data_IF_683429790923
#
_entry.id   IF_683429790923
#
_cell.length_a   1.000
_cell.length_b   1.000
_cell.length_c   1.000
_cell.angle_alpha   90.00
_cell.angle_beta   90.00
_cell.angle_gamma   90.00
#
_symmetry.space_group_name_H-M   'P 1'
#
loop_
_entity.id
_entity.type
_entity.pdbx_description
1 polymer ?
#
# COMPACT_ATOMS: atom_id res chain seq x y z
N UNK A 1 -2.37 -13.66 -15.37
CA UNK A 1 -2.82 -12.38 -15.51
C UNK A 1 -3.13 -11.47 -16.38
N UNK A 2 -4.14 -11.35 -17.52
CA UNK A 2 -3.48 -10.31 -18.43
C UNK A 2 -3.31 -8.96 -18.07
N UNK A 3 -2.49 -8.06 -18.23
CA UNK A 3 -2.15 -6.58 -17.73
C UNK A 3 -3.43 -5.94 -17.83
N UNK A 4 -4.57 -5.71 -17.42
CA UNK A 4 -5.26 -4.48 -17.27
C UNK A 4 -5.14 -3.34 -18.36
N UNK A 5 -4.10 -2.61 -18.43
CA UNK A 5 -3.59 -1.16 -18.30
C UNK A 5 -3.10 -0.68 -17.48
N UNK A 6 -3.24 -1.20 -16.25
CA UNK A 6 -3.35 -0.34 -14.78
C UNK A 6 -1.99 0.07 -14.62
N UNK A 7 -1.17 0.92 -14.98
CA UNK A 7 0.30 1.22 -14.76
C UNK A 7 0.33 2.54 -13.64
N UNK A 8 0.59 2.37 -12.30
CA UNK A 8 1.20 3.90 -11.66
C UNK A 8 1.49 5.18 -12.24
N UNK A 9 2.89 4.56 -13.02
CA UNK A 9 3.68 5.66 -13.65
C UNK A 9 2.93 6.37 -14.96
N UNK A 10 2.44 5.15 -15.98
CA UNK A 10 1.85 6.02 -16.60
C UNK A 10 0.54 6.51 -16.42
N UNK A 11 -0.12 6.21 -15.27
CA UNK A 11 -1.30 7.25 -14.47
C UNK A 11 -1.05 8.39 -14.03
N UNK A 12 0.01 8.62 -13.49
CA UNK A 12 0.47 9.99 -12.87
C UNK A 12 0.78 10.47 -13.70
N UNK A 13 0.05 12.16 -13.19
CA UNK A 13 -0.64 13.42 -13.39
C UNK A 13 0.45 14.08 -13.51
N UNK A 14 1.37 14.32 -12.37
CA UNK A 14 2.34 15.10 -11.93
C UNK A 14 3.87 14.19 -12.27
N UNK A 15 4.49 15.49 -12.85
CA UNK A 15 5.84 15.72 -13.03
C UNK A 15 6.46 14.81 -11.56
N UNK A 16 7.38 13.75 -11.95
CA UNK A 16 7.97 13.17 -10.86
C UNK A 16 9.62 13.03 -11.34
N UNK A 17 10.32 12.80 -9.59
CA UNK A 17 11.79 12.81 -9.63
C UNK A 17 11.78 11.41 -9.79
N UNK A 18 13.42 11.19 -9.97
CA UNK A 18 14.19 9.68 -10.55
C UNK A 18 13.81 9.03 -9.44
N UNK A 19 13.64 9.39 -8.01
CA UNK A 19 13.41 8.45 -6.68
C UNK A 19 11.72 8.36 -6.50
N UNK A 20 10.80 9.37 -7.05
CA UNK A 20 9.51 9.08 -6.78
C UNK A 20 9.24 7.99 -8.01
N UNK A 21 9.92 7.50 -9.61
CA UNK A 21 9.36 7.31 -10.14
C UNK A 21 10.11 5.52 -9.72
N UNK A 22 11.10 5.30 -9.06
CA UNK A 22 11.50 4.08 -8.53
C UNK A 22 10.38 3.61 -7.69
N UNK A 23 10.28 4.07 -6.78
CA UNK A 23 9.58 3.92 -5.89
C UNK A 23 8.11 3.94 -6.26
N UNK A 24 7.56 4.21 -7.21
CA UNK A 24 6.00 3.78 -8.05
C UNK A 24 6.63 2.65 -8.59
N UNK A 25 7.25 2.54 -8.83
CA UNK A 25 7.81 1.42 -9.57
C UNK A 25 7.83 -0.04 -9.43
N UNK A 26 8.55 0.19 -7.67
CA UNK A 26 8.65 -0.64 -6.43
C UNK A 26 7.10 -0.98 -6.45
N UNK A 27 6.39 -0.02 -5.75
CA UNK A 27 5.06 -0.14 -5.35
C UNK A 27 4.08 -1.27 -6.79
N UNK A 28 4.49 -0.86 -7.95
CA UNK A 28 3.73 -1.29 -8.97
C UNK A 28 4.24 -2.60 -8.85
N UNK A 29 5.43 -3.07 -8.70
CA UNK A 29 5.65 -4.62 -8.80
C UNK A 29 5.24 -5.55 -7.47
N UNK A 30 5.03 -5.04 -6.52
CA UNK A 30 4.23 -5.43 -5.22
C UNK A 30 3.46 -6.79 -5.85
N UNK A 31 3.60 -7.68 -4.84
CA UNK A 31 2.83 -8.94 -5.03
C UNK A 31 1.23 -9.23 -4.46
N UNK A 32 0.59 -9.17 -5.51
CA UNK A 32 -0.79 -9.15 -4.84
C UNK A 32 -1.30 -10.62 -4.42
N UNK A 33 -0.73 -11.46 -4.42
CA UNK A 33 -1.11 -12.84 -4.53
C UNK A 33 -1.76 -12.81 -2.84
N UNK A 34 -0.68 -12.72 -1.92
CA UNK A 34 -1.29 -13.14 -0.66
C UNK A 34 -1.87 -11.73 -0.22
N UNK A 35 -1.47 -10.62 -0.69
CA UNK A 35 -3.11 -9.46 -0.36
C UNK A 35 -4.31 -9.96 -0.77
N UNK A 36 -4.25 -10.72 -1.80
CA UNK A 36 -5.62 -10.91 -2.46
C UNK A 36 -6.32 -12.23 -1.60
N UNK A 37 -5.00 -13.44 -1.46
CA UNK A 37 -5.55 -14.09 -0.65
C UNK A 37 -6.39 -13.91 0.72
N UNK A 38 -5.42 -13.29 1.55
CA UNK A 38 -5.91 -12.10 2.91
C UNK A 38 -6.84 -11.61 3.02
N UNK A 39 -7.15 -10.67 1.59
CA UNK A 39 -8.39 -9.93 1.66
C UNK A 39 -9.59 -10.91 1.28
N UNK A 40 -9.11 -11.70 0.62
CA UNK A 40 -10.89 -12.76 0.87
C UNK A 40 -10.74 -13.54 1.66
N UNK A 41 -9.94 -13.84 2.60
CA UNK A 41 -10.56 -14.35 3.90
C UNK A 41 -10.98 -13.60 4.53
N UNK A 42 -10.47 -11.96 5.07
CA UNK A 42 -11.18 -11.30 5.41
C UNK A 42 -12.48 -11.42 5.08
N UNK A 43 -13.21 -11.01 3.53
CA UNK A 43 -14.49 -11.24 3.22
C UNK A 43 -15.48 -12.21 3.65
N UNK A 44 -14.79 -13.13 3.14
CA UNK A 44 -15.49 -14.40 3.93
C UNK A 44 -15.96 -14.09 4.75
N UNK A 45 -14.95 -14.23 6.45
CA UNK A 45 -15.23 -14.49 7.59
C UNK A 45 -16.22 -13.29 7.74
N UNK A 46 -16.08 -11.94 7.44
CA UNK A 46 -17.61 -11.03 7.36
C UNK A 46 -18.58 -11.46 6.36
N UNK A 47 -18.95 -12.42 5.67
CA UNK A 47 -20.14 -13.19 5.09
C UNK A 47 -19.86 -12.76 3.35
N UNK A 48 -19.14 -11.71 3.36
CA UNK A 48 -18.99 -10.97 1.87
C UNK A 48 -18.70 -11.97 1.01
N UNK A 49 -19.24 -11.99 -0.35
CA UNK A 49 -19.34 -12.43 -1.91
C UNK A 49 -18.52 -11.42 -2.60
N UNK A 50 -16.94 -11.79 -3.34
CA UNK A 50 -16.59 -10.61 -4.34
C UNK A 50 -15.98 -11.33 -4.90
N UNK A 51 -15.88 -10.91 -6.81
CA UNK A 51 -15.45 -11.94 -7.31
C UNK A 51 -14.03 -11.63 -7.81
N UNK A 52 -13.30 -12.01 -8.60
CA UNK A 52 -11.40 -11.82 -8.96
C UNK A 52 -11.79 -10.25 -9.26
N UNK A 53 -12.18 -9.78 -10.02
CA UNK A 53 -12.15 -8.33 -10.17
C UNK A 53 -12.48 -7.50 -9.06
N UNK A 54 -13.16 -8.15 -8.62
CA UNK A 54 -13.16 -6.94 -7.13
C UNK A 54 -11.52 -6.95 -6.36
N UNK A 55 -10.94 -8.00 -6.22
CA UNK A 55 -9.60 -8.33 -5.89
C UNK A 55 -8.51 -7.65 -6.22
N UNK A 56 -8.48 -7.50 -8.15
CA UNK A 56 -7.99 -7.11 -8.78
C UNK A 56 -7.87 -5.39 -8.72
N UNK A 57 -9.02 -4.77 -8.75
CA UNK A 57 -9.39 -2.95 -8.47
C UNK A 57 -8.71 -2.90 -6.53
N UNK A 58 -9.36 -3.90 -5.87
CA UNK A 58 -8.71 -3.28 -4.84
C UNK A 58 -7.28 -3.29 -4.43
N UNK A 59 -6.60 -4.58 -4.83
CA UNK A 59 -5.10 -4.63 -5.05
C UNK A 59 -4.06 -3.02 -5.77
N UNK A 60 -5.15 -2.69 -6.62
CA UNK A 60 -4.89 -1.43 -7.26
C UNK A 60 -5.00 -0.53 -7.23
N UNK A 61 -5.95 -0.10 -6.07
CA UNK A 61 -6.36 0.58 -5.48
C UNK A 61 -5.45 1.06 -4.33
N UNK A 62 -5.27 -0.36 -3.47
CA UNK A 62 -3.95 -0.14 -2.23
C UNK A 62 -3.08 0.40 -2.82
N UNK A 63 -2.27 0.31 -4.17
CA UNK A 63 -1.00 0.53 -4.57
C UNK A 63 -1.09 2.37 -4.88
N UNK A 64 -2.50 2.53 -5.64
CA UNK A 64 -2.59 3.79 -5.81
C UNK A 64 -2.61 4.77 -4.05
N UNK A 65 -3.38 4.17 -3.24
CA UNK A 65 -3.17 4.75 -1.95
C UNK A 65 -1.60 4.76 -1.37
N UNK A 66 -0.98 3.30 -1.37
CA UNK A 66 0.72 3.82 -1.12
C UNK A 66 1.40 4.79 -1.65
N UNK A 67 0.70 5.32 -3.04
CA UNK A 67 1.52 6.02 -3.50
C UNK A 67 1.71 7.72 -3.14
N UNK A 68 0.57 8.13 -2.14
CA UNK A 68 0.82 9.17 -1.56
C UNK A 68 1.06 9.74 -0.06
N UNK A 69 2.28 8.10 0.10
CA UNK A 69 3.01 8.13 0.93
C UNK A 69 4.51 8.59 0.60
N UNK A 70 4.75 8.50 -1.04
CA UNK A 70 6.10 8.95 -1.30
C UNK A 70 5.78 10.22 -2.16
N UNK A 71 4.39 10.57 -2.51
CA UNK A 71 4.50 11.59 -3.63
C UNK A 71 3.45 13.11 -2.16
N UNK A 72 3.32 12.53 -1.29
CA UNK A 72 2.27 13.36 -0.46
C UNK A 72 3.18 13.43 1.02
N UNK A 73 4.19 12.77 1.27
CA UNK A 73 4.74 12.56 2.66
C UNK A 73 4.76 13.51 3.73
N UNK A 74 4.46 14.55 3.93
CA UNK A 74 4.53 15.62 4.79
C UNK A 74 2.82 15.31 5.36
N UNK A 75 2.10 15.19 4.70
CA UNK A 75 0.56 15.19 5.23
C UNK A 75 0.04 13.55 5.62
N UNK A 76 -0.92 13.69 6.56
CA UNK A 76 -1.69 12.45 7.05
C UNK A 76 -2.58 12.35 6.19
N UNK A 77 -2.81 10.75 6.03
CA UNK A 77 -3.66 10.37 4.78
C UNK A 77 -5.13 9.27 5.77
N UNK A 78 -5.95 9.07 4.92
CA UNK A 78 -6.75 8.14 5.23
C UNK A 78 -7.07 7.71 3.80
N UNK A 79 -7.82 6.01 4.54
CA UNK A 79 -8.26 5.42 3.50
C UNK A 79 -9.87 5.40 3.32
N UNK A 80 -10.09 4.56 2.67
CA UNK A 80 -12.04 4.63 2.24
C UNK A 80 -12.17 3.21 3.53
N UNK A 81 -13.22 2.88 3.91
CA UNK A 81 -13.73 1.91 4.77
C UNK A 81 -13.45 0.40 3.87
N UNK A 82 -13.26 0.43 2.60
CA UNK A 82 -13.53 -0.44 1.46
C UNK A 82 -12.16 -1.17 1.29
N UNK A 83 -11.28 -0.37 0.98
CA UNK A 83 -9.98 -0.57 0.70
C UNK A 83 -8.96 -0.57 2.20
N UNK A 84 -9.42 -0.25 3.45
CA UNK A 84 -9.01 -0.88 4.51
C UNK A 84 -8.72 -2.38 5.51
N UNK A 85 -9.29 -3.00 4.33
CA UNK A 85 -9.61 -4.51 3.85
C UNK A 85 -8.02 -5.02 3.62
N UNK A 86 -7.88 -4.63 2.75
CA UNK A 86 -6.60 -4.49 1.62
C UNK A 86 -5.29 -4.18 2.24
N UNK A 87 -5.85 -3.25 2.92
CA UNK A 87 -4.34 -2.99 3.70
C UNK A 87 -4.24 -3.34 4.55
N UNK A 88 -5.19 -4.04 5.66
CA UNK A 88 -4.81 -4.58 6.65
C UNK A 88 -4.21 -6.38 6.10
N UNK A 89 -4.81 -6.69 5.13
CA UNK A 89 -4.80 -7.63 4.30
C UNK A 89 -2.96 -7.66 4.08
N UNK A 90 -2.21 -6.28 3.62
CA UNK A 90 -0.93 -6.42 3.38
C UNK A 90 -0.24 -6.52 4.67
N UNK A 91 -0.13 -5.65 5.76
CA UNK A 91 0.13 -5.61 7.16
C UNK A 91 0.46 -6.94 7.80
N UNK A 92 -1.01 -8.02 8.06
CA UNK A 92 -0.83 -8.76 7.93
C UNK A 92 0.34 -9.83 7.72
N UNK A 93 0.71 -9.48 6.17
CA UNK A 93 1.74 -9.98 5.65
C UNK A 93 3.11 -9.18 5.90
N UNK A 94 3.94 -9.33 7.42
CA UNK A 94 4.58 -8.39 8.44
C UNK A 94 5.85 -8.50 7.17
N UNK A 95 6.40 -9.03 6.44
CA UNK A 95 7.33 -9.94 5.38
C UNK A 95 7.47 -8.86 4.48
N UNK A 96 6.49 -9.11 3.62
CA UNK A 96 5.98 -8.31 2.45
C UNK A 96 6.37 -6.75 2.60
N UNK A 97 5.00 -6.44 4.04
CA UNK A 97 5.29 -5.27 3.93
C UNK A 97 6.10 -4.55 4.28
N UNK A 98 6.87 -5.00 5.65
CA UNK A 98 7.96 -4.42 5.90
C UNK A 98 9.33 -4.56 4.53
N UNK A 99 9.32 -5.24 3.56
CA UNK A 99 9.89 -5.15 2.43
C UNK A 99 9.41 -3.52 1.90
N UNK A 100 8.06 -3.83 1.11
CA UNK A 100 7.71 -2.36 0.72
C UNK A 100 8.07 -1.33 1.62
N UNK A 101 8.33 -1.45 2.98
CA UNK A 101 8.57 0.40 3.93
C UNK A 101 9.72 -0.08 3.65
N UNK A 102 10.86 -0.93 3.50
CA UNK A 102 12.48 -0.88 3.27
C UNK A 102 12.19 -0.13 2.38
N UNK A 103 11.67 -0.92 1.20
CA UNK A 103 12.35 -0.45 -0.33
C UNK A 103 11.92 0.80 -0.95
N UNK A 104 10.61 1.79 -0.20
CA UNK A 104 10.33 3.28 -0.27
C UNK A 104 10.96 3.90 0.55
N UNK A 105 11.60 2.98 1.77
CA UNK A 105 12.47 4.12 2.71
C UNK A 105 11.71 4.42 3.78
N UNK A 106 10.15 4.62 3.79
CA UNK A 106 9.14 5.07 4.51
C UNK A 106 8.20 3.67 5.47
N UNK A 107 7.97 4.31 6.97
CA UNK A 107 6.62 3.00 7.04
C UNK A 107 5.55 4.16 6.75
N UNK A 108 4.90 3.60 6.49
CA UNK A 108 2.95 4.41 7.08
C UNK A 108 2.15 3.65 8.26
N UNK A 109 2.61 4.49 8.99
CA UNK A 109 1.77 4.05 10.16
C UNK A 109 0.39 4.05 10.45
N UNK A 110 -0.46 3.11 11.13
CA UNK A 110 -1.98 3.32 11.20
C UNK A 110 -2.39 3.80 12.78
N UNK A 111 -3.44 4.39 12.61
CA UNK A 111 -3.79 5.29 13.56
C UNK A 111 -5.25 4.34 13.93
N UNK A 112 -5.61 3.38 13.98
CA UNK A 112 -7.22 2.66 13.94
C UNK A 112 -8.21 3.99 14.70
N UNK A 113 -9.21 4.46 14.52
CA UNK A 113 -10.19 5.06 14.94
C UNK A 113 -11.20 4.04 15.70
N UNK A 114 -11.09 4.99 17.23
CA UNK A 114 -12.09 4.40 18.24
C UNK A 114 -13.65 5.11 17.59
N UNK A 115 -14.29 4.24 17.54
CA UNK A 115 -15.84 4.75 17.33
C UNK A 115 -16.47 5.87 18.50
N UNK A 116 -15.85 5.62 19.26
CA UNK A 116 -16.58 6.51 20.57
C UNK A 116 -15.79 7.79 20.43
N UNK A 117 -14.78 8.27 19.79
CA UNK A 117 -14.03 9.71 20.09
C UNK A 117 -14.60 10.21 18.41
N UNK A 118 -15.41 10.91 18.86
CA UNK A 118 -16.09 12.36 17.83
C UNK A 118 -14.68 12.88 17.16
N UNK A 119 -14.59 13.30 18.11
CA UNK A 119 -13.16 14.90 17.56
C UNK A 119 -12.11 13.62 16.45
N UNK A 120 -11.72 12.61 16.49
CA UNK A 120 -11.29 12.05 15.55
C UNK A 120 -11.68 11.38 14.83
N UNK A 121 -13.04 11.20 14.82
CA UNK A 121 -13.94 10.74 14.02
C UNK A 121 -13.63 12.11 12.44
N UNK A 122 -13.67 13.46 12.98
CA UNK A 122 -13.95 14.58 12.70
C UNK A 122 -12.40 14.74 11.79
N UNK A 123 -11.24 14.45 12.02
CA UNK A 123 -10.21 14.41 11.87
C UNK A 123 -9.99 13.59 10.54
N UNK A 124 -10.27 12.23 11.06
CA UNK A 124 -10.30 10.84 9.99
C UNK A 124 -10.90 11.90 8.60
N UNK A 125 -12.06 12.40 8.86
CA UNK A 125 -12.98 12.10 7.83
C UNK A 125 -12.23 13.03 6.88
N UNK A 126 -11.88 13.97 7.44
CA UNK A 126 -11.44 15.72 7.16
C UNK A 126 -9.57 15.23 6.25
N UNK A 127 -8.62 14.29 6.59
CA UNK A 127 -8.21 13.47 6.12
C UNK A 127 -8.88 12.55 5.18
N UNK A 128 -9.39 11.81 5.00
CA UNK A 128 -9.91 11.33 4.12
C UNK A 128 -10.52 12.27 2.87
N UNK A 129 -10.85 13.24 3.13
CA UNK A 129 -11.26 14.29 2.15
C UNK A 129 -10.13 14.71 1.56
N UNK A 130 -8.68 15.08 2.31
CA UNK A 130 -7.85 15.53 1.63
C UNK A 130 -7.64 14.36 0.82
N UNK A 131 -7.02 13.39 1.16
CA UNK A 131 -6.31 12.27 -0.05
C UNK A 131 -7.43 11.90 -1.10
N UNK A 132 -8.69 12.01 -1.18
CA UNK A 132 -9.54 10.95 -1.79
C UNK A 132 -9.28 12.64 -3.34
N UNK A 133 -10.02 13.89 -2.86
CA UNK A 133 -10.51 15.27 -3.21
C UNK A 133 -9.14 15.45 -3.66
N UNK A 134 -8.11 15.77 -3.07
CA UNK A 134 -7.11 16.69 -3.41
C UNK A 134 -5.86 15.77 -3.57
N UNK A 135 -5.19 14.94 -3.13
CA UNK A 135 -4.20 14.14 -3.58
C UNK A 135 -4.24 13.17 -4.60
N UNK A 136 -5.54 11.95 -4.51
CA UNK A 136 -5.75 11.16 -5.54
C UNK A 136 -6.02 11.36 -7.01
N UNK A 137 -7.03 12.78 -6.83
CA UNK A 137 -7.42 13.00 -8.13
C UNK A 137 -6.54 13.86 -9.04
N UNK A 138 -5.49 14.70 -7.94
CA UNK A 138 -4.34 15.32 -8.42
C UNK A 138 -3.51 14.23 -9.03
N UNK A 139 -2.83 13.52 -8.23
CA UNK A 139 -2.54 12.39 -8.57
C UNK A 139 -2.77 11.32 -10.11
N UNK A 140 -3.45 11.23 -10.38
CA UNK A 140 -4.01 9.91 -11.36
C UNK A 140 -5.28 10.47 -12.05
N UNK A 141 -5.93 11.79 -11.23
CA UNK A 141 -7.36 11.98 -12.28
C UNK A 141 -8.82 10.93 -11.43
N UNK A 142 -9.70 11.60 -11.95
CA UNK A 142 -10.89 10.86 -11.45
C UNK A 142 -11.09 10.07 -12.40
N UNK A 143 -11.02 10.09 -13.79
CA UNK A 143 -11.26 8.92 -14.35
C UNK A 143 -10.41 7.66 -14.25
N UNK A 144 -9.25 7.44 -13.57
CA UNK A 144 -8.39 6.58 -12.98
C UNK A 144 -8.58 5.80 -11.77
N UNK A 145 -9.93 6.69 -10.88
CA UNK A 145 -10.13 6.12 -9.62
C UNK A 145 -11.33 5.46 -9.82
N UNK A 146 -10.93 4.04 -9.04
CA UNK A 146 -12.34 3.11 -9.04
C UNK A 146 -13.38 3.73 -7.54
N UNK A 147 -14.41 3.94 -8.02
CA UNK A 147 -15.51 4.94 -6.99
C UNK A 147 -15.69 3.79 -5.98
N UNK A 148 -15.40 2.51 -5.70
CA UNK A 148 -15.75 1.60 -5.11
C UNK A 148 -14.99 1.93 -3.75
N UNK A 149 -13.23 1.66 -4.32
CA UNK A 149 -12.51 1.35 -3.30
C UNK A 149 -12.14 3.23 -3.02
N UNK A 150 -11.97 4.20 -3.90
CA UNK A 150 -11.80 5.42 -3.99
C UNK A 150 -13.04 6.37 -3.56
N UNK A 151 -14.50 5.80 -2.95
CA UNK A 151 -15.95 6.79 -2.82
C UNK A 151 -15.56 8.41 -2.51
N UNK A 152 -16.04 9.44 -2.66
CA UNK A 152 -16.18 10.34 -2.84
C UNK A 152 -16.55 10.25 -0.88
N UNK A 153 -17.36 9.75 -0.62
CA UNK A 153 -18.15 9.64 0.71
C UNK A 153 -17.69 7.88 1.43
N UNK A 154 -17.04 8.35 2.54
CA UNK A 154 -16.97 6.59 3.03
C UNK A 154 -16.99 6.83 4.91
N UNK A 155 -17.16 5.86 5.40
CA UNK A 155 -16.97 5.52 6.69
C UNK A 155 -15.30 6.00 7.24
N UNK A 156 -15.42 6.86 8.29
CA UNK A 156 -13.47 7.08 9.09
C UNK A 156 -13.82 5.70 9.82
N UNK A 157 -12.12 5.09 9.48
CA UNK A 157 -11.69 4.13 9.78
C UNK A 157 -10.46 4.20 10.13
N UNK A 158 -9.56 5.01 9.71
CA UNK A 158 -8.27 5.27 10.41
C UNK A 158 -7.59 6.35 9.82
N UNK A 159 -6.29 6.44 10.51
CA UNK A 159 -5.54 7.83 10.03
C UNK A 159 -4.00 6.73 9.60
N UNK A 160 -3.51 7.09 8.76
CA UNK A 160 -2.11 7.30 8.52
C UNK A 160 -1.09 8.43 8.11
N UNK A 161 0.06 8.21 8.82
CA UNK A 161 1.13 9.35 8.74
C UNK A 161 2.53 8.32 8.55
N UNK A 162 3.46 9.14 7.73
CA UNK A 162 4.55 8.45 6.71
C UNK A 162 5.87 9.10 8.27
N UNK A 163 6.60 8.26 8.60
CA UNK A 163 7.83 8.40 9.60
C UNK A 163 8.63 9.62 9.13
N UNK A 164 8.33 11.38 9.76
CA UNK A 164 8.72 12.46 9.31
C UNK A 164 10.34 12.50 9.09
N UNK A 165 11.50 11.98 9.87
CA UNK A 165 12.52 11.52 9.47
C UNK A 165 12.83 10.94 8.05
N UNK A 166 12.07 9.99 7.90
CA UNK A 166 12.52 9.80 6.31
C UNK A 166 11.61 9.97 5.27
N UNK A 167 10.95 10.65 5.61
CA UNK A 167 9.88 11.82 4.66
C UNK A 167 11.05 12.51 3.94
N UNK A 168 11.94 12.91 4.42
CA UNK A 168 12.70 14.35 4.11
C UNK A 168 13.54 13.20 2.73
N UNK A 169 13.61 11.92 2.98
CA UNK A 169 14.91 11.26 2.19
C UNK A 169 13.98 11.25 0.72
N UNK A 170 12.30 10.96 0.96
CA UNK A 170 11.93 11.30 -0.22
C UNK A 170 11.64 12.73 -1.10
N UNK A 171 12.15 13.58 -0.16
CA UNK A 171 11.99 14.74 -0.43
C UNK A 171 13.10 15.57 -1.45
N UNK A 172 14.13 14.86 -0.86
CA UNK A 172 16.05 15.91 -1.01
C UNK A 172 16.41 14.82 -2.13
N UNK A 173 15.73 14.02 -2.89
CA UNK A 173 16.51 13.14 -3.81
C UNK A 173 17.54 11.87 -3.73
N UNK A 174 17.22 11.64 -2.09
CA UNK A 174 18.40 11.03 -1.53
C UNK A 174 19.03 10.25 -2.05
N UNK A 175 19.62 9.43 -2.37
CA UNK A 175 19.64 7.87 -3.01
C UNK A 175 18.88 6.97 -2.50
N UNK A 176 17.87 6.36 -2.71
CA UNK A 176 17.67 4.85 -2.35
C UNK A 176 18.21 4.37 -2.24
N UNK A 177 18.65 3.35 -1.44
CA UNK A 177 19.42 1.72 -1.70
C UNK A 177 19.07 1.23 -2.42
N UNK A 178 19.92 1.21 -3.58
CA UNK A 178 19.14 0.09 -5.08
C UNK A 178 19.66 -1.01 -5.15
N UNK A 179 20.52 -1.02 -4.03
CA UNK A 179 20.58 -2.58 -3.95
C UNK A 179 20.42 -2.86 -2.58
N UNK A 180 19.44 -3.12 -2.01
CA UNK A 180 18.74 -3.78 -0.77
C UNK A 180 18.88 -5.41 -0.86
N UNK A 181 19.60 -6.17 0.13
CA UNK A 181 19.37 -7.61 -0.20
C UNK A 181 17.87 -8.42 0.02
N UNK A 182 17.00 -7.59 -0.22
CA UNK A 182 15.91 -7.57 -0.10
C UNK A 182 15.35 -7.72 -1.67
N UNK A 183 16.10 -6.64 -2.75
CA UNK A 183 15.81 -6.93 -3.97
C UNK A 183 16.27 -8.17 -4.57
N UNK A 184 17.06 -8.34 -3.92
CA UNK A 184 18.36 -9.57 -4.12
C UNK A 184 17.22 -10.40 -3.91
N UNK A 185 16.78 -10.80 -2.78
CA UNK A 185 15.94 -12.02 -2.62
C UNK A 185 14.01 -11.23 -3.34
N UNK A 186 13.75 -10.45 -3.76
CA UNK A 186 12.81 -10.68 -4.41
C UNK A 186 13.11 -11.09 -5.74
N UNK A 187 14.05 -10.74 -6.54
CA UNK A 187 14.87 -10.86 -8.05
C UNK A 187 15.17 -12.45 -7.82
N UNK A 188 15.79 -13.12 -6.91
CA UNK A 188 16.20 -14.25 -6.90
C UNK A 188 14.80 -15.67 -6.64
N UNK A 189 14.15 -15.61 -6.09
CA UNK A 189 12.79 -16.48 -5.41
C UNK A 189 11.74 -16.02 -5.78
N UNK A 190 11.24 -14.59 -5.96
CA UNK A 190 9.89 -14.65 -6.02
C UNK A 190 9.21 -14.94 -4.36
N UNK A 191 7.67 -14.38 -4.01
CA UNK A 191 7.14 -14.95 -2.98
C UNK A 191 6.64 -16.67 -2.42
N UNK A 192 6.43 -17.29 -3.88
CA UNK A 192 6.19 -18.81 -3.70
C UNK A 192 7.74 -19.29 -2.74
N UNK A 193 8.99 -19.28 -3.63
CA UNK A 193 10.06 -19.63 -3.61
C UNK A 193 10.86 -19.42 -1.77
N UNK A 194 9.95 -18.18 -1.65
CA UNK A 194 10.44 -17.58 -0.10
C UNK A 194 9.98 -18.49 0.90
N UNK A 195 8.30 -18.55 0.78
CA UNK A 195 8.15 -20.00 1.82
C UNK A 195 8.71 -20.69 2.11
N UNK A 196 9.11 -21.56 1.01
CA UNK A 196 9.69 -22.86 0.84
C UNK A 196 11.13 -22.46 1.42
N UNK A 197 11.91 -21.60 1.29
CA UNK A 197 13.54 -21.37 1.55
C UNK A 197 13.50 -20.93 3.41
N UNK A 198 12.63 -20.14 3.85
CA UNK A 198 12.25 -19.87 4.69
C UNK A 198 11.68 -20.47 6.08
N UNK A 199 10.89 -21.79 5.15
CA UNK A 199 10.81 -22.91 5.67
C UNK A 199 12.16 -23.92 5.97
N UNK A 200 12.37 -23.80 4.92
CA UNK A 200 13.58 -24.46 4.65
C UNK A 200 14.80 -24.19 5.64
N UNK A 201 15.63 -22.99 5.94
CA UNK A 201 16.54 -22.33 6.42
C UNK A 201 16.04 -22.23 8.14
N UNK A 202 14.60 -22.32 8.46
CA UNK A 202 14.08 -22.47 9.81
C UNK A 202 14.28 -24.44 9.91
N UNK A 203 14.24 -24.98 9.57
CA UNK A 203 14.14 -26.28 9.45
C UNK A 203 15.46 -27.06 9.52
N UNK A 204 16.89 -26.00 9.09
CA UNK A 204 17.84 -26.54 8.95
C UNK A 204 18.45 -26.36 10.15
N UNK A 205 18.02 -27.45 11.42
CA UNK A 205 18.40 -27.60 12.69
C UNK A 205 19.67 -27.27 13.07
N UNK A 206 19.69 -26.01 13.66
CA UNK A 206 20.69 -25.68 14.92
C UNK A 206 21.63 -26.20 15.46
N UNK A 207 22.62 -27.01 15.59
CA UNK A 207 23.54 -28.05 16.03
C UNK A 207 23.31 -27.79 17.39
N UNK A 208 22.93 -27.92 18.36
CA UNK A 208 23.08 -28.25 19.51
C UNK A 208 23.80 -28.91 20.20
#
# INVERSE_FOLDING_TARGET
MKNNGWNLLEMCKVELSKVQKLALQRIQEEDEEIITFLAKKIDKECGNKRNDEYYQKGCFALKQYYATAVLDPIHVHAISSELDNFWHAHILDTVSYNMLCEDLGVYMHHDPLNPEDKSKYDEVLSAYKYTRETVLEKLFGEENLDSHFHPVETRAVCLHDVDRIKADVLLNDSPFNENTEMLKIKSKYGHRARRSELLHSLTKKVPY
#
